data_IF_182722674889
#
_entry.id   IF_182722674889
#
_cell.length_a   1.000
_cell.length_b   1.000
_cell.length_c   1.000
_cell.angle_alpha   90.00
_cell.angle_beta   90.00
_cell.angle_gamma   90.00
#
_symmetry.space_group_name_H-M   'P 1'
#
loop_
_entity.id
_entity.type
_entity.pdbx_description
1 polymer ?
#
# COMPACT_ATOMS: atom_id res chain seq x y z
N UNK A 1 -9.17 4.43 -21.88
CA UNK A 1 -8.10 3.92 -20.74
C UNK A 1 -7.37 3.41 -21.32
N UNK A 2 -5.79 4.29 -21.65
CA UNK A 2 -4.82 4.05 -22.30
C UNK A 2 -3.95 3.11 -22.35
N UNK A 3 -3.42 2.04 -23.32
CA UNK A 3 -2.49 0.66 -23.18
C UNK A 3 -1.07 0.82 -22.15
N UNK A 4 -1.23 2.18 -22.21
CA UNK A 4 0.62 3.08 -21.64
C UNK A 4 0.45 3.45 -20.38
N UNK A 5 -0.29 3.93 -19.77
CA UNK A 5 -0.20 4.46 -18.80
C UNK A 5 -1.53 5.04 -17.93
N UNK A 6 -2.02 4.85 -16.59
CA UNK A 6 -2.50 4.90 -15.91
C UNK A 6 -3.09 6.05 -15.32
N UNK A 7 -2.26 7.42 -16.13
CA UNK A 7 -2.49 8.65 -15.53
C UNK A 7 -3.85 9.02 -16.42
N UNK A 8 -4.65 9.42 -15.20
CA UNK A 8 -5.68 10.23 -15.44
C UNK A 8 -5.71 11.24 -15.13
N UNK A 9 -6.84 12.35 -15.82
CA UNK A 9 -7.54 13.90 -15.26
C UNK A 9 -7.94 13.88 -14.07
N UNK A 10 -8.09 15.08 -13.68
CA UNK A 10 -9.10 15.09 -12.73
C UNK A 10 -10.50 15.18 -13.00
N UNK A 11 -10.96 15.30 -13.74
CA UNK A 11 -12.39 15.51 -14.46
C UNK A 11 -13.12 13.40 -14.46
N UNK A 12 -11.78 13.09 -14.87
CA UNK A 12 -12.15 11.83 -14.95
C UNK A 12 -12.47 11.23 -13.53
N UNK A 13 -11.99 11.72 -12.30
CA UNK A 13 -11.91 10.83 -11.02
C UNK A 13 -13.45 10.98 -10.33
N UNK A 14 -13.52 9.64 -9.78
CA UNK A 14 -15.30 8.97 -9.55
C UNK A 14 -14.81 9.16 -7.84
N UNK A 15 -15.85 8.69 -6.84
CA UNK A 15 -15.50 8.39 -5.59
C UNK A 15 -15.41 6.89 -5.79
N UNK A 16 -14.70 6.32 -4.87
CA UNK A 16 -14.38 4.98 -4.65
C UNK A 16 -13.44 4.79 -5.59
N UNK A 17 -12.48 5.17 -6.67
CA UNK A 17 -11.68 5.50 -6.94
C UNK A 17 -10.27 5.15 -6.21
N UNK A 18 -9.65 4.22 -6.63
CA UNK A 18 -8.16 3.63 -5.95
C UNK A 18 -7.38 4.32 -6.70
N UNK A 19 -6.38 5.32 -5.97
CA UNK A 19 -5.70 6.52 -7.11
C UNK A 19 -4.58 6.43 -6.58
N UNK A 20 -3.36 6.55 -7.02
CA UNK A 20 -2.12 6.72 -6.30
C UNK A 20 -1.07 8.13 -7.32
N UNK A 21 0.14 8.14 -6.41
CA UNK A 21 1.07 9.63 -7.16
C UNK A 21 2.20 9.15 -6.85
N UNK A 22 3.45 8.99 -7.83
CA UNK A 22 4.52 9.00 -7.93
C UNK A 22 5.25 9.97 -7.20
N UNK A 23 5.81 9.22 -5.84
CA UNK A 23 6.97 10.10 -5.00
C UNK A 23 8.08 9.58 -4.92
N UNK A 24 8.55 10.69 -4.73
CA UNK A 24 10.69 10.34 -4.55
C UNK A 24 11.15 10.16 -5.74
N UNK A 25 11.22 10.50 -6.82
CA UNK A 25 11.58 10.55 -8.58
C UNK A 25 10.93 9.12 -8.50
N UNK A 26 9.72 8.51 -8.58
CA UNK A 26 9.72 7.39 -9.08
C UNK A 26 10.07 6.33 -8.36
N UNK A 27 10.40 6.29 -6.78
CA UNK A 27 10.99 5.28 -6.10
C UNK A 27 9.91 4.68 -5.87
N UNK A 28 8.78 5.30 -5.15
CA UNK A 28 7.46 4.78 -4.86
C UNK A 28 6.32 5.21 -5.04
N UNK A 29 5.52 4.45 -5.20
CA UNK A 29 4.01 4.75 -5.40
C UNK A 29 3.84 5.14 -3.67
N UNK A 30 2.92 6.68 -3.32
CA UNK A 30 1.56 6.28 -1.95
C UNK A 30 0.49 6.38 -2.99
N UNK A 31 -0.12 5.35 -1.99
CA UNK A 31 -1.90 5.11 -2.51
C UNK A 31 -2.83 5.93 -1.53
N UNK A 32 -3.94 5.84 -2.10
CA UNK A 32 -5.71 6.36 -1.29
C UNK A 32 -6.80 6.17 -1.96
N UNK A 33 -8.04 6.54 -1.45
CA UNK A 33 -9.61 5.74 -1.70
C UNK A 33 -9.84 7.37 -1.57
N UNK A 34 -9.74 7.48 -3.14
CA UNK A 34 -10.83 9.43 -3.21
C UNK A 34 -12.24 9.31 -2.94
N UNK A 35 -12.85 10.13 -2.27
CA UNK A 35 -13.99 10.08 -1.49
C UNK A 35 -14.79 10.41 -2.05
N UNK A 36 -14.41 11.42 -2.82
CA UNK A 36 -15.29 12.35 -3.39
C UNK A 36 -15.26 14.09 -2.84
N UNK A 37 -15.41 15.30 -3.16
CA UNK A 37 -15.34 16.48 -3.06
C UNK A 37 -13.90 17.01 -2.72
N UNK A 38 -12.93 16.45 -3.74
CA UNK A 38 -11.70 16.33 -3.16
C UNK A 38 -10.64 16.22 -2.43
N UNK A 39 -11.53 14.85 -1.77
CA UNK A 39 -11.18 14.13 -0.24
C UNK A 39 -10.42 12.98 -1.10
N UNK A 40 -9.32 13.02 0.00
CA UNK A 40 -8.36 11.51 -0.30
C UNK A 40 -8.33 10.51 1.18
N UNK A 41 -8.86 9.31 1.52
CA UNK A 41 -8.67 8.83 2.36
C UNK A 41 -7.31 7.65 2.20
N UNK A 42 -6.17 7.85 2.93
CA UNK A 42 -5.00 7.35 2.42
C UNK A 42 -4.31 6.50 4.00
N UNK A 43 -3.34 5.63 4.23
CA UNK A 43 -2.64 5.01 4.98
C UNK A 43 -1.16 5.75 4.79
N UNK A 44 -0.61 6.17 6.19
CA UNK A 44 0.73 6.60 6.01
C UNK A 44 0.99 6.57 7.55
N UNK A 45 2.72 6.49 7.37
CA UNK A 45 3.23 6.00 8.88
C UNK A 45 2.70 7.16 9.93
N UNK A 46 2.87 6.36 10.83
CA UNK A 46 2.27 7.39 12.14
C UNK A 46 3.52 8.38 12.87
N UNK A 47 3.06 10.07 12.91
CA UNK A 47 3.89 10.57 13.34
C UNK A 47 4.21 10.63 14.90
N UNK A 48 4.86 10.04 15.58
CA UNK A 48 5.24 10.11 16.59
C UNK A 48 5.94 11.35 17.01
N UNK A 49 5.03 12.07 17.79
CA UNK A 49 5.38 13.66 17.96
C UNK A 49 6.49 13.36 19.20
N UNK A 50 6.81 12.40 19.92
CA UNK A 50 8.45 11.78 21.26
C UNK A 50 9.49 11.05 20.48
N UNK A 51 9.43 11.03 19.74
CA UNK A 51 11.03 9.83 19.45
C UNK A 51 11.81 10.73 19.75
N UNK A 52 12.50 11.97 19.92
CA UNK A 52 13.85 12.22 20.22
C UNK A 52 14.88 11.00 20.61
N UNK A 53 14.93 10.32 19.53
CA UNK A 53 16.10 8.96 19.62
C UNK A 53 16.60 8.84 18.76
N UNK A 54 17.95 8.82 17.91
CA UNK A 54 18.85 8.81 17.06
C UNK A 54 19.13 7.23 16.32
N UNK A 55 18.65 7.33 15.00
CA UNK A 55 19.23 6.85 14.27
C UNK A 55 19.01 7.65 12.63
N UNK A 56 20.37 7.93 12.45
CA UNK A 56 20.73 8.52 11.21
C UNK A 56 20.32 7.79 9.69
N UNK A 57 19.12 8.00 9.37
CA UNK A 57 19.42 7.54 7.48
C UNK A 57 18.48 8.56 6.89
N UNK A 58 19.25 9.72 6.11
CA UNK A 58 19.18 11.01 5.36
C UNK A 58 18.10 10.62 4.47
N UNK A 59 17.14 11.12 5.14
CA UNK A 59 15.96 11.46 4.45
C UNK A 59 15.23 12.89 4.72
N UNK A 60 15.79 14.10 3.74
CA UNK A 60 15.36 15.72 4.16
C UNK A 60 13.80 15.77 4.00
N UNK A 61 13.25 15.42 5.16
CA UNK A 61 11.76 15.74 5.76
C UNK A 61 11.75 16.83 6.78
N UNK A 62 12.05 17.68 6.80
CA UNK A 62 11.36 19.21 7.09
C UNK A 62 10.70 19.38 8.30
N UNK A 63 10.23 19.35 9.59
CA UNK A 63 9.92 19.22 10.59
C UNK A 63 10.14 20.98 10.12
N UNK A 64 8.47 21.46 9.94
CA UNK A 64 8.49 22.46 9.39
C UNK A 64 6.71 23.03 10.05
N UNK A 65 6.46 23.92 10.13
CA UNK A 65 4.88 24.60 10.96
C UNK A 65 4.13 24.99 9.40
N UNK A 66 4.79 23.84 8.41
CA UNK A 66 3.84 24.29 6.95
C UNK A 66 2.67 23.48 6.07
N UNK A 67 2.38 22.33 7.42
CA UNK A 67 1.50 21.13 6.99
C UNK A 67 -0.26 21.52 6.70
N UNK A 68 -0.64 22.73 7.44
CA UNK A 68 -1.88 23.24 7.25
C UNK A 68 -2.80 23.64 5.94
N UNK A 69 -3.24 22.73 5.73
CA UNK A 69 -3.97 22.62 4.27
C UNK A 69 -4.91 23.93 4.59
N UNK A 70 -4.14 25.15 3.24
CA UNK A 70 -4.94 26.52 3.42
C UNK A 70 -6.43 26.38 2.65
N UNK A 71 -6.85 25.56 2.33
CA UNK A 71 -8.17 25.69 1.25
C UNK A 71 -9.16 24.60 1.83
N UNK A 72 -8.64 23.31 3.02
CA UNK A 72 -9.18 22.09 3.19
C UNK A 72 -9.12 22.08 4.79
N UNK A 73 -10.20 22.82 5.93
CA UNK A 73 -9.87 22.48 7.25
C UNK A 73 -9.70 21.53 7.97
N UNK A 74 -10.06 20.42 7.15
CA UNK A 74 -10.16 18.90 7.52
C UNK A 74 -9.10 17.99 6.50
N UNK A 75 -8.68 19.10 6.36
CA UNK A 75 -7.21 18.01 5.41
C UNK A 75 -6.10 17.81 6.75
N UNK A 76 -5.42 16.98 6.47
CA UNK A 76 -4.50 16.58 8.01
C UNK A 76 -5.28 15.59 8.73
N UNK A 77 -6.49 15.39 8.93
CA UNK A 77 -7.68 14.72 9.83
C UNK A 77 -7.50 13.02 10.24
N UNK A 78 -7.20 12.79 10.85
CA UNK A 78 -6.81 11.19 11.64
C UNK A 78 -7.72 11.28 13.18
N UNK A 79 -7.59 9.90 13.62
CA UNK A 79 -7.89 9.69 14.66
C UNK A 79 -6.43 9.37 15.35
N UNK A 80 -6.07 9.58 17.17
CA UNK A 80 -5.34 9.11 17.73
C UNK A 80 -4.91 8.27 17.39
N UNK A 81 -3.19 7.91 17.48
CA UNK A 81 -2.85 6.30 17.37
C UNK A 81 -3.16 5.83 15.74
N UNK A 82 -3.48 6.41 14.98
CA UNK A 82 -3.76 5.85 13.58
C UNK A 82 -3.20 6.62 12.51
N UNK A 83 -2.53 5.76 11.67
CA UNK A 83 -1.94 6.02 10.32
C UNK A 83 -3.36 6.27 9.01
N UNK A 84 -4.13 6.34 9.41
CA UNK A 84 -5.55 6.79 8.45
C UNK A 84 -5.54 8.00 8.88
N UNK A 85 -5.23 8.76 7.05
CA UNK A 85 -5.89 10.26 7.26
C UNK A 85 -6.58 10.84 5.99
N UNK A 86 -7.35 11.41 6.03
CA UNK A 86 -8.08 12.23 5.28
C UNK A 86 -7.19 13.25 4.95
N UNK A 87 -6.99 13.76 3.54
CA UNK A 87 -6.18 14.71 3.28
C UNK A 87 -7.01 15.76 1.67
N UNK A 88 -6.61 16.14 1.50
CA UNK A 88 -7.14 17.48 -0.01
C UNK A 88 -6.37 16.35 -1.21
N UNK A 89 -7.08 16.06 -2.14
CA UNK A 89 -6.11 15.53 -3.30
C UNK A 89 -5.24 16.23 -3.62
N UNK A 90 -4.89 17.93 -3.22
CA UNK A 90 -3.94 18.61 -3.61
C UNK A 90 -2.26 18.41 -2.60
N UNK A 91 -3.04 18.02 -1.65
CA UNK A 91 -2.04 17.55 -0.58
C UNK A 91 -1.62 16.35 -0.37
N UNK A 92 -2.79 15.47 -1.37
CA UNK A 92 -1.90 13.44 -1.10
C UNK A 92 -1.54 14.12 -2.78
N UNK A 93 -1.71 14.68 -3.61
CA UNK A 93 -0.18 14.68 -4.73
C UNK A 93 1.28 14.87 -4.41
N UNK A 94 0.95 16.28 -3.50
CA UNK A 94 2.25 16.86 -3.00
C UNK A 94 2.99 17.38 -4.55
N UNK A 95 2.30 17.81 -5.48
CA UNK A 95 2.15 18.33 -7.34
C UNK A 95 2.51 16.61 -7.78
N UNK A 96 2.37 16.12 -7.68
CA UNK A 96 2.59 14.89 -8.37
C UNK A 96 1.79 14.68 -8.95
N UNK A 97 2.07 13.75 -10.34
CA UNK A 97 0.55 13.16 -11.12
C UNK A 97 -0.10 12.19 -10.61
N UNK A 98 -1.64 12.40 -11.11
CA UNK A 98 -2.32 11.88 -10.59
C UNK A 98 -2.81 10.71 -11.40
N UNK A 99 -2.87 8.97 -10.78
CA UNK A 99 -2.77 7.62 -11.70
C UNK A 99 -4.28 6.75 -10.58
N UNK A 100 -4.77 6.13 -11.61
CA UNK A 100 -5.53 5.37 -11.38
C UNK A 100 -5.20 3.83 -11.36
N UNK A 101 -5.62 3.01 -9.97
CA UNK A 101 -5.13 1.74 -10.03
C UNK A 101 -6.45 1.00 -10.01
N UNK A 102 -5.90 -0.09 -11.63
CA UNK A 102 -6.85 -0.65 -12.03
C UNK A 102 -7.04 -2.27 -11.94
N UNK A 103 -8.39 -2.41 -11.89
CA UNK A 103 -9.09 -3.95 -11.10
C UNK A 103 -9.66 -4.38 -12.46
N UNK A 104 -9.60 -5.64 -12.01
CA UNK A 104 -10.28 -7.07 -12.86
C UNK A 104 -9.23 -7.01 -14.33
N UNK A 105 -8.15 -6.69 -14.22
CA UNK A 105 -7.43 -6.74 -15.69
C UNK A 105 -6.96 -8.16 -16.02
N UNK A 106 -6.72 -8.32 -17.46
CA UNK A 106 -6.85 -9.89 -17.62
C UNK A 106 -5.54 -10.12 -17.38
N UNK A 107 -5.14 -11.41 -17.03
CA UNK A 107 -3.60 -12.05 -16.39
C UNK A 107 -2.41 -11.36 -17.62
N UNK A 108 -2.98 -11.41 -18.97
CA UNK A 108 -2.17 -10.47 -20.56
C UNK A 108 -1.90 -9.21 -19.41
N UNK A 109 -2.93 -8.44 -19.43
CA UNK A 109 -2.77 -7.05 -19.33
C UNK A 109 -1.93 -6.73 -18.14
N UNK A 110 -2.19 -7.90 -17.01
CA UNK A 110 -1.57 -7.77 -15.79
C UNK A 110 0.36 -8.21 -16.01
N UNK A 111 0.54 -9.11 -16.63
CA UNK A 111 1.62 -9.82 -17.50
C UNK A 111 2.72 -8.46 -18.15
N UNK A 112 2.00 -8.12 -18.66
CA UNK A 112 2.31 -6.72 -19.41
C UNK A 112 3.46 -5.26 -18.64
N UNK A 113 2.44 -5.23 -17.23
CA UNK A 113 2.76 -4.25 -16.80
C UNK A 113 4.06 -4.37 -15.53
N UNK A 114 5.02 -4.27 -15.86
CA UNK A 114 6.15 -3.67 -15.74
C UNK A 114 6.62 -3.67 -14.07
N UNK A 115 5.48 -2.39 -13.90
CA UNK A 115 5.80 -2.07 -12.33
C UNK A 115 4.42 -2.36 -11.56
N UNK A 116 5.33 -3.05 -10.33
CA UNK A 116 4.31 -3.24 -9.60
C UNK A 116 2.99 -1.89 -8.65
N UNK A 117 1.96 -2.29 -8.04
CA UNK A 117 1.55 -1.46 -7.52
C UNK A 117 0.72 -0.29 -8.16
N UNK A 118 0.08 -0.94 -9.69
CA UNK A 118 -0.58 -0.51 -10.86
C UNK A 118 -1.89 -1.04 -10.73
N UNK A 119 -1.85 -2.56 -11.19
CA UNK A 119 -3.17 -3.03 -11.37
C UNK A 119 -3.58 -4.61 -10.69
N UNK A 120 -4.64 -4.98 -10.59
CA UNK A 120 -4.55 -6.48 -9.85
C UNK A 120 -6.16 -7.20 -10.52
N UNK A 121 -5.52 -8.61 -10.57
CA UNK A 121 -6.74 -9.41 -11.68
C UNK A 121 -8.08 -9.30 -10.62
N UNK A 122 -7.69 -9.45 -9.68
CA UNK A 122 -8.99 -9.04 -8.57
C UNK A 122 -9.71 -8.26 -9.00
N UNK A 123 -11.40 -8.43 -8.66
CA UNK A 123 -12.39 -7.53 -9.09
C UNK A 123 -12.35 -6.26 -8.17
N UNK A 124 -12.95 -5.31 -8.14
CA UNK A 124 -13.56 -4.46 -6.95
C UNK A 124 -15.26 -4.52 -7.01
N UNK A 125 -15.09 -4.25 -5.63
CA UNK A 125 -16.69 -4.08 -4.88
C UNK A 125 -16.74 -2.67 -5.33
N UNK A 126 -18.34 -2.75 -5.25
CA UNK A 126 -19.48 -1.52 -4.93
C UNK A 126 -18.79 -0.40 -4.70
N UNK A 127 -18.97 0.64 -5.20
CA UNK A 127 -18.25 1.88 -4.90
C UNK A 127 -18.89 2.25 -3.21
N UNK A 128 -19.89 2.38 -3.22
CA UNK A 128 -20.77 2.13 -1.53
C UNK A 128 -19.88 1.65 -0.38
N UNK A 129 -19.59 0.32 -0.68
CA UNK A 129 -18.96 -0.36 -0.02
C UNK A 129 -17.64 -0.28 0.02
N UNK A 130 -16.88 0.38 -1.17
CA UNK A 130 -15.28 1.03 -1.02
C UNK A 130 -15.30 2.12 -0.20
N UNK A 131 -16.17 3.44 -0.13
CA UNK A 131 -16.61 4.64 0.47
C UNK A 131 -16.65 3.97 1.61
N UNK A 132 -17.54 3.29 2.42
CA UNK A 132 -17.80 2.88 3.75
C UNK A 132 -16.37 2.50 4.35
N UNK A 133 -16.13 1.28 4.00
CA UNK A 133 -14.30 0.84 4.33
C UNK A 133 -13.72 1.75 4.60
N UNK A 134 -13.77 2.61 3.72
CA UNK A 134 -12.29 3.98 3.78
C UNK A 134 -12.51 4.66 5.25
N UNK A 135 -13.82 5.42 5.14
CA UNK A 135 -14.70 5.76 6.04
C UNK A 135 -14.50 5.66 7.41
N UNK A 136 -14.95 3.98 7.40
CA UNK A 136 -14.57 3.46 8.72
C UNK A 136 -13.90 3.24 9.65
N UNK A 137 -12.31 2.84 8.33
CA UNK A 137 -10.99 2.84 9.02
C UNK A 137 -10.17 3.91 8.79
N UNK A 138 -10.79 5.27 8.57
CA UNK A 138 -10.63 7.02 8.93
C UNK A 138 -11.03 6.99 10.45
N UNK A 139 -11.82 6.00 11.14
CA UNK A 139 -12.57 6.55 12.21
C UNK A 139 -11.83 5.07 13.22
N UNK A 140 -11.54 4.06 12.83
CA UNK A 140 -10.93 2.88 13.47
C UNK A 140 -9.56 2.52 13.45
N UNK A 141 -9.03 3.30 12.83
CA UNK A 141 -7.28 2.86 12.13
C UNK A 141 -8.02 1.54 11.49
N UNK A 142 -6.26 1.00 11.07
CA UNK A 142 -5.94 -0.02 10.06
C UNK A 142 -4.57 -0.53 10.80
N UNK A 143 -4.14 -0.76 11.87
CA UNK A 143 -2.97 -1.22 12.25
C UNK A 143 -2.00 0.00 12.25
N UNK A 144 -0.77 -1.02 12.77
CA UNK A 144 0.16 -0.56 12.25
C UNK A 144 0.93 0.12 10.98
N UNK A 145 1.52 0.91 10.87
CA UNK A 145 1.98 1.08 8.89
C UNK A 145 3.27 -0.01 9.16
N UNK A 146 3.65 -0.68 8.05
CA UNK A 146 4.75 -1.17 7.72
C UNK A 146 4.57 -1.30 6.11
N UNK A 147 5.86 -0.80 5.56
CA UNK A 147 6.31 -0.39 4.69
C UNK A 147 5.79 -1.00 3.77
N UNK A 148 6.74 -2.42 3.93
CA UNK A 148 6.18 -4.00 3.27
C UNK A 148 5.42 -4.55 3.56
N UNK A 149 4.80 -4.58 4.42
CA UNK A 149 3.31 -5.50 4.91
C UNK A 149 2.09 -4.94 4.91
N UNK A 150 1.66 -3.62 5.79
CA UNK A 150 0.52 -2.99 6.03
C UNK A 150 1.34 -1.52 5.47
N UNK A 151 0.88 -1.54 3.98
CA UNK A 151 1.09 0.22 3.60
C UNK A 151 -0.16 0.47 3.23
N UNK A 152 0.29 1.99 2.63
CA UNK A 152 -0.91 2.83 1.62
C UNK A 152 -1.21 2.09 0.46
N UNK A 153 -0.55 0.67 -0.04
CA UNK A 153 -1.47 0.00 -1.31
C UNK A 153 -1.98 -0.95 -0.60
N UNK A 154 -1.72 -1.89 0.48
CA UNK A 154 -2.77 -2.88 1.25
C UNK A 154 -4.02 -2.25 1.32
N UNK A 155 -3.90 -1.35 2.38
CA UNK A 155 -5.49 -0.55 2.66
C UNK A 155 -6.05 0.11 1.76
N UNK A 156 -5.36 0.43 0.47
CA UNK A 156 -6.57 0.66 -0.76
C UNK A 156 -6.82 -0.65 -1.32
N UNK A 157 -6.08 -1.47 -1.60
CA UNK A 157 -6.64 -3.12 -2.04
C UNK A 157 -7.67 -3.41 -1.09
N UNK A 158 -7.36 -3.49 0.22
CA UNK A 158 -8.80 -4.04 1.06
C UNK A 158 -9.57 -3.08 0.93
N UNK A 159 -9.54 -2.16 0.82
CA UNK A 159 -11.04 -1.13 1.10
C UNK A 159 -11.58 -0.76 -0.55
N UNK A 160 -10.67 -2.23 -1.64
CA UNK A 160 -11.72 -2.13 -3.10
C UNK A 160 -12.10 -3.34 -3.21
N UNK A 161 -11.63 -4.13 -2.32
CA UNK A 161 -12.14 -5.94 -2.66
C UNK A 161 -12.24 -6.65 -1.07
N UNK A 162 -12.18 -6.26 -0.27
CA UNK A 162 -12.07 -6.33 1.14
C UNK A 162 -11.57 -7.70 1.51
N UNK A 163 -10.36 -7.98 0.47
CA UNK A 163 -9.66 -9.09 0.58
C UNK A 163 -8.48 -9.32 2.19
N UNK A 164 -8.03 -9.49 2.88
CA UNK A 164 -6.47 -9.74 3.13
C UNK A 164 -6.15 -10.92 3.18
N UNK A 165 -4.77 -10.84 3.44
CA UNK A 165 -3.69 -11.84 3.54
C UNK A 165 -3.94 -12.80 4.22
N UNK A 166 -4.40 -13.94 4.70
CA UNK A 166 -4.00 -15.05 5.93
C UNK A 166 -2.70 -15.19 6.59
N UNK A 167 -2.13 -14.85 7.24
CA UNK A 167 -0.67 -14.52 7.52
C UNK A 167 -0.99 -15.80 8.88
N UNK A 168 -0.47 -16.95 8.52
CA UNK A 168 0.32 -17.75 9.69
C UNK A 168 2.13 -17.31 9.76
N UNK A 169 2.30 -16.74 9.60
CA UNK A 169 3.66 -15.81 9.29
C UNK A 169 4.22 -14.39 8.52
N UNK A 170 3.15 -13.55 8.97
CA UNK A 170 4.26 -12.15 9.08
C UNK A 170 4.90 -11.64 7.62
N UNK A 171 3.98 -12.07 6.25
CA UNK A 171 4.78 -11.44 5.12
C UNK A 171 3.27 -10.79 4.30
N UNK A 172 2.77 -9.76 4.49
CA UNK A 172 2.39 -8.87 3.88
C UNK A 172 3.05 -8.74 2.38
N UNK A 173 2.54 -8.79 1.27
CA UNK A 173 3.63 -8.65 -0.07
C UNK A 173 2.82 -7.59 -0.73
N UNK A 174 2.98 -5.94 -0.56
CA UNK A 174 2.61 -5.08 -1.44
C UNK A 174 3.14 -5.36 -3.02
N UNK A 175 2.31 -5.00 -3.91
CA UNK A 175 3.08 -5.41 -5.33
C UNK A 175 4.37 -4.57 -5.17
N UNK A 176 4.38 -3.31 -5.16
CA UNK A 176 5.57 -2.64 -5.05
C UNK A 176 6.82 -3.69 -3.92
N UNK A 177 6.78 -4.13 -3.21
CA UNK A 177 7.76 -4.88 -2.33
C UNK A 177 7.52 -5.94 -2.98
N UNK A 178 6.98 -6.78 -3.73
CA UNK A 178 7.08 -7.72 -4.68
C UNK A 178 7.97 -7.46 -6.33
N UNK A 179 8.20 -6.39 -6.52
CA UNK A 179 8.85 -5.46 -7.42
C UNK A 179 10.33 -5.34 -6.92
N UNK A 180 10.95 -5.74 -5.46
CA UNK A 180 12.50 -6.06 -5.38
C UNK A 180 13.30 -6.91 -6.02
N UNK A 181 13.95 -6.72 -6.98
CA UNK A 181 14.59 -7.57 -8.08
C UNK A 181 15.65 -8.51 -7.56
N UNK A 182 16.07 -8.68 -6.43
CA UNK A 182 17.30 -9.41 -6.05
C UNK A 182 16.96 -10.75 -5.54
N UNK A 183 15.83 -11.03 -5.13
CA UNK A 183 15.12 -12.76 -5.04
C UNK A 183 14.94 -13.32 -6.27
N UNK A 184 14.52 -12.60 -7.32
CA UNK A 184 14.22 -13.30 -8.56
C UNK A 184 15.73 -13.52 -9.53
N UNK A 185 16.58 -12.65 -9.45
CA UNK A 185 17.59 -12.41 -9.87
C UNK A 185 18.80 -13.57 -9.42
N UNK A 186 18.64 -13.48 -7.81
CA UNK A 186 19.71 -13.83 -7.45
C UNK A 186 19.21 -15.83 -7.38
N UNK A 187 17.95 -16.29 -7.39
CA UNK A 187 17.63 -17.82 -7.88
C UNK A 187 18.31 -17.63 -9.30
N UNK A 188 18.01 -16.71 -10.44
CA UNK A 188 18.42 -17.38 -11.70
C UNK A 188 19.94 -17.66 -11.76
N UNK A 189 20.56 -16.40 -11.20
CA UNK A 189 21.83 -16.27 -11.22
C UNK A 189 22.79 -18.03 -10.25
N UNK A 190 21.83 -18.14 -9.35
CA UNK A 190 22.40 -19.54 -8.38
C UNK A 190 22.04 -21.39 -9.02
N UNK A 191 21.26 -21.26 -10.38
CA UNK A 191 20.30 -21.93 -10.75
C UNK A 191 21.50 -22.66 -11.78
N UNK A 192 21.53 -24.03 -12.11
CA UNK A 192 22.14 -24.92 -13.19
C UNK A 192 21.52 -23.84 -14.92
N UNK A 193 20.18 -24.08 -14.75
CA UNK A 193 19.69 -22.96 -15.91
C UNK A 193 20.62 -21.82 -16.13
N UNK A 194 21.10 -20.96 -15.42
CA UNK A 194 22.16 -19.74 -15.76
C UNK A 194 23.19 -20.16 -16.82
N UNK A 195 24.04 -21.82 -16.93
CA UNK A 195 24.85 -22.20 -17.87
C UNK A 195 24.33 -22.68 -19.28
N UNK A 196 22.81 -22.92 -19.02
CA UNK A 196 22.15 -22.85 -20.65
C UNK A 196 21.83 -21.70 -21.92
N UNK A 197 22.25 -20.63 -20.59
CA UNK A 197 21.44 -19.22 -21.90
C UNK A 197 23.01 -18.15 -22.05
N UNK A 198 22.90 -18.44 -23.29
CA UNK A 198 24.31 -18.33 -23.76
C UNK A 198 24.72 -16.83 -23.66
N UNK A 199 23.78 -15.58 -23.67
CA UNK A 199 23.59 -14.29 -23.98
C UNK A 199 23.67 -13.56 -22.80
N UNK A 200 23.73 -12.23 -22.73
CA UNK A 200 23.17 -11.07 -21.61
C UNK A 200 21.95 -10.89 -21.72
N UNK A 201 21.15 -10.88 -22.63
CA UNK A 201 20.02 -10.60 -23.22
C UNK A 201 18.86 -11.91 -22.82
N UNK A 202 19.64 -13.17 -23.32
CA UNK A 202 18.39 -14.40 -22.48
C UNK A 202 18.07 -14.06 -21.31
N UNK A 203 19.68 -13.67 -20.38
CA UNK A 203 19.47 -13.42 -18.95
C UNK A 203 18.09 -12.67 -18.29
N UNK A 204 18.22 -11.32 -19.25
CA UNK A 204 17.20 -10.29 -19.12
C UNK A 204 16.11 -10.94 -19.23
N UNK A 205 16.07 -11.15 -20.33
CA UNK A 205 14.59 -11.77 -20.85
C UNK A 205 14.10 -13.01 -19.64
N UNK A 206 14.72 -14.31 -19.17
CA UNK A 206 14.38 -15.10 -18.69
C UNK A 206 13.91 -14.14 -17.11
N UNK A 207 15.10 -13.37 -16.41
CA UNK A 207 14.62 -12.67 -15.52
C UNK A 207 13.55 -11.81 -15.13
N UNK A 208 13.15 -11.65 -16.33
CA UNK A 208 11.63 -10.84 -16.39
C UNK A 208 10.45 -11.17 -16.70
N UNK A 209 10.55 -12.43 -17.23
CA UNK A 209 9.73 -13.21 -17.49
C UNK A 209 9.49 -13.92 -16.01
N UNK A 210 10.38 -14.25 -15.33
CA UNK A 210 9.87 -15.17 -13.67
C UNK A 210 9.62 -14.21 -12.94
N UNK A 211 9.75 -12.52 -13.08
CA UNK A 211 9.41 -11.46 -12.30
C UNK A 211 7.97 -11.29 -12.81
N UNK A 212 7.53 -11.40 -13.73
CA UNK A 212 6.26 -10.93 -14.09
C UNK A 212 5.21 -12.03 -13.59
N UNK A 213 5.61 -13.50 -13.89
CA UNK A 213 5.15 -14.64 -13.28
C UNK A 213 4.61 -14.99 -12.08
N UNK A 214 5.85 -14.26 -11.14
CA UNK A 214 6.08 -14.34 -9.56
C UNK A 214 5.27 -13.03 -9.22
N UNK A 215 5.39 -11.80 -9.76
CA UNK A 215 4.19 -10.74 -9.62
C UNK A 215 2.85 -11.72 -9.71
N UNK A 216 2.38 -12.21 -11.00
CA UNK A 216 1.31 -12.95 -11.14
C UNK A 216 0.81 -13.66 -9.83
N UNK A 217 1.48 -14.79 -9.87
CA UNK A 217 1.53 -15.56 -8.43
C UNK A 217 1.29 -14.86 -7.38
N UNK A 218 1.61 -14.06 -6.98
CA UNK A 218 1.25 -13.14 -6.36
C UNK A 218 0.07 -11.94 -6.10
N UNK A 219 -0.30 -11.97 -6.50
CA UNK A 219 -1.63 -11.12 -7.28
C UNK A 219 -2.86 -11.49 -6.63
N UNK A 220 -3.19 -10.50 -6.03
CA UNK A 220 -4.53 -10.29 -4.82
C UNK A 220 -5.74 -11.69 -5.92
N UNK A 221 -6.09 -11.67 -6.16
CA UNK A 221 -7.06 -11.86 -7.32
C UNK A 221 -6.62 -13.36 -8.18
N UNK A 222 -5.34 -13.48 -7.67
CA UNK A 222 -4.79 -14.90 -8.09
C UNK A 222 -4.31 -16.19 -6.84
N UNK A 223 -3.90 -15.68 -6.06
CA UNK A 223 -3.57 -16.07 -4.41
C UNK A 223 -4.61 -17.17 -3.98
N UNK A 224 -4.61 -17.61 -3.26
CA UNK A 224 -5.64 -18.74 -2.49
C UNK A 224 -5.65 -18.69 -1.20
N UNK A 225 -4.60 -17.52 -0.58
CA UNK A 225 -4.53 -17.70 0.91
C UNK A 225 -4.69 -15.82 1.33
N UNK A 226 -6.06 -15.83 0.15
CA UNK A 226 -6.73 -14.37 1.00
C UNK A 226 -8.07 -14.74 1.33
N UNK A 227 -8.72 -13.84 2.39
CA UNK A 227 -10.13 -13.83 2.95
C UNK A 227 -10.59 -12.81 2.92
N UNK A 228 -11.95 -12.87 2.47
CA UNK A 228 -12.86 -11.71 2.83
C UNK A 228 -13.21 -11.57 4.15
N UNK A 229 -12.93 -9.93 4.55
CA UNK A 229 -13.02 -9.82 6.14
C UNK A 229 -14.41 -8.55 5.49
N UNK A 230 -15.39 -8.22 6.90
CA UNK A 230 -16.01 -7.13 6.79
C UNK A 230 -14.95 -6.34 7.71
N UNK A 231 -15.13 -4.76 7.21
CA UNK A 231 -14.52 -3.80 8.30
C UNK A 231 -14.87 -3.51 9.59
N UNK A 232 -16.00 -3.97 9.80
CA UNK A 232 -15.98 -4.33 11.09
C UNK A 232 -15.65 -4.91 11.80
N UNK A 233 -15.48 -6.55 11.40
CA UNK A 233 -14.33 -7.68 12.25
C UNK A 233 -13.28 -7.21 12.09
N UNK A 234 -12.28 -6.88 11.17
CA UNK A 234 -11.21 -6.03 10.83
C UNK A 234 -10.67 -5.23 11.97
N UNK A 235 -11.41 -4.15 12.25
CA UNK A 235 -11.49 -3.10 13.62
C UNK A 235 -11.84 -3.66 14.76
N UNK A 236 -12.60 -4.61 15.44
CA UNK A 236 -12.88 -5.55 16.34
C UNK A 236 -11.48 -6.44 16.80
N UNK A 237 -10.70 -7.12 15.36
CA UNK A 237 -9.70 -7.89 15.77
C UNK A 237 -7.87 -7.10 16.00
N UNK A 238 -8.22 -5.84 15.29
CA UNK A 238 -7.03 -4.95 15.66
C UNK A 238 -7.16 -3.93 16.83
N UNK A 239 -8.19 -3.52 17.23
CA UNK A 239 -8.45 -3.07 18.96
C UNK A 239 -8.08 -4.17 19.82
N UNK A 240 -8.27 -5.45 19.50
CA UNK A 240 -8.04 -6.72 20.45
C UNK A 240 -6.27 -6.44 20.65
N UNK A 241 -5.79 -6.50 19.25
CA UNK A 241 -4.15 -6.53 18.62
C UNK A 241 -3.68 -5.94 19.87
N UNK A 242 -4.37 -4.41 19.80
CA UNK A 242 -3.63 -3.24 20.43
C UNK A 242 -3.68 -3.34 22.06
N UNK A 243 -4.73 -4.13 22.30
CA UNK A 243 -4.89 -4.20 23.88
C UNK A 243 -4.09 -5.25 24.40
N UNK A 244 -3.96 -6.44 24.09
CA UNK A 244 -3.04 -7.35 24.19
C UNK A 244 -0.91 -6.88 23.92
N UNK A 245 -1.18 -6.37 22.72
CA UNK A 245 0.14 -5.55 22.98
C UNK A 245 0.34 -4.35 23.85
N UNK A 246 -0.51 -3.81 24.51
CA UNK A 246 0.02 -2.83 25.33
C UNK A 246 0.25 -3.66 27.09
N UNK A 247 -1.08 -4.29 27.17
CA UNK A 247 -0.87 -5.20 28.28
C UNK A 247 0.48 -6.08 28.46
N UNK A 248 1.23 -6.39 27.81
CA UNK A 248 2.21 -7.17 27.38
C UNK A 248 3.65 -6.04 27.93
N UNK A 249 3.25 -4.61 27.04
CA UNK A 249 4.21 -3.61 27.21
C UNK A 249 4.40 -3.43 28.80
N UNK A 250 3.43 -2.90 29.36
CA UNK A 250 3.21 -3.23 30.86
C UNK A 250 3.62 -3.59 31.60
N UNK A 251 3.35 -5.05 31.40
CA UNK A 251 3.94 -6.14 32.48
C UNK A 251 5.58 -6.61 32.38
N UNK A 252 5.86 -5.13 31.13
CA UNK A 252 7.75 -6.03 30.94
C UNK A 252 8.37 -4.46 31.71
N UNK A 253 7.60 -2.95 31.64
CA UNK A 253 8.16 -2.20 32.31
C UNK A 253 8.09 -2.62 33.92
N UNK A 254 6.97 -3.35 34.95
CA UNK A 254 6.96 -3.63 35.97
C UNK A 254 8.36 -4.35 36.52
N UNK A 255 8.66 -4.92 35.52
CA UNK A 255 9.62 -6.04 35.75
C UNK A 255 11.38 -5.53 36.00
N UNK A 256 11.10 -4.21 35.35
CA UNK A 256 12.43 -3.26 35.43
C UNK A 256 12.70 -2.05 36.80
N UNK A 257 11.39 -2.10 38.10
CA UNK A 257 11.58 -1.25 39.49
C UNK A 257 11.78 -2.37 40.05
N UNK A 258 12.35 -3.35 40.61
CA UNK A 258 12.58 -4.05 41.45
C UNK A 258 14.16 -4.31 41.74
#
# INVERSE_FOLDING_TARGET
>A
MGLLTNKMEREELKAGDHIYTYRAVFAYSHHGIFVGGSKVVHFRPEHNLNSSSSSSFTSAASSSTEDICPTFPDCGFRQPNSGVVLSCLDCFLKNGSLYRFEYGVSPSVFLTKLRGGTCTTAQSDPTDSVIHRAMYLLQNGFGNYDIFKNNCEDFALYCKTGLLIMDKLGVGRSGQASSIVGAPLAAVLSSPFSLLIPNPIGVATVTAGMYCMSRYATDIGVRRDVVKVSVEDLALNLDVKSSIEGEEEEDSDTEFVR
#
